data_IF_896546536395
#
_entry.id   IF_896546536395
#
_cell.length_a   1.000
_cell.length_b   1.000
_cell.length_c   1.000
_cell.angle_alpha   90.00
_cell.angle_beta   90.00
_cell.angle_gamma   90.00
#
_symmetry.space_group_name_H-M   'P 1'
#
loop_
_entity.id
_entity.type
_entity.pdbx_description
1 polymer ?
#
# COMPACT_ATOMS: atom_id res chain seq x y z
N UNK A 1 -7.38 -16.28 -7.17
CA UNK A 1 -7.09 -15.07 -6.54
C UNK A 1 -6.45 -15.65 -5.16
N UNK A 2 -7.03 -16.44 -3.85
CA UNK A 2 -6.07 -16.71 -3.58
C UNK A 2 -4.39 -16.77 -3.15
N UNK A 3 -4.12 -17.32 -4.63
CA UNK A 3 -2.49 -17.96 -5.03
C UNK A 3 -1.59 -16.33 -4.71
N UNK A 4 -2.19 -15.03 -5.58
CA UNK A 4 -1.84 -13.97 -5.83
C UNK A 4 -1.89 -13.18 -4.39
N UNK A 5 -3.13 -13.55 -3.51
CA UNK A 5 -2.71 -12.62 -2.35
C UNK A 5 -2.05 -13.37 -1.37
N UNK A 6 -1.55 -14.66 -1.53
CA UNK A 6 -0.33 -15.88 -0.81
C UNK A 6 0.88 -14.66 -1.03
N UNK A 7 1.05 -14.76 -2.18
CA UNK A 7 2.42 -14.95 -3.32
C UNK A 7 2.92 -13.67 -3.42
N UNK A 8 2.15 -13.03 -3.49
CA UNK A 8 2.35 -11.30 -4.45
C UNK A 8 2.22 -10.07 -3.71
N UNK A 9 2.74 -9.32 -3.81
CA UNK A 9 2.84 -8.13 -2.71
C UNK A 9 3.03 -6.56 -4.16
N UNK A 10 2.52 -5.99 -4.11
CA UNK A 10 2.69 -4.63 -5.37
C UNK A 10 3.05 -3.29 -4.40
N UNK A 11 3.37 -2.33 -5.15
CA UNK A 11 3.96 -1.28 -4.16
C UNK A 11 3.45 -0.30 -4.79
N UNK A 12 3.80 0.57 -3.96
CA UNK A 12 2.42 1.66 -3.70
C UNK A 12 3.00 2.80 -4.53
N UNK A 13 3.84 2.83 -5.42
CA UNK A 13 4.67 3.31 -6.36
C UNK A 13 5.39 2.80 -7.77
N UNK A 14 4.81 3.68 -8.90
CA UNK A 14 3.74 4.23 -9.05
C UNK A 14 2.63 3.94 -9.15
N UNK A 15 1.71 4.82 -8.82
CA UNK A 15 -0.18 4.38 -8.66
C UNK A 15 -0.87 5.58 -8.81
N UNK A 16 -1.56 5.69 -9.55
CA UNK A 16 -2.63 6.52 -9.71
C UNK A 16 -3.84 6.36 -8.60
N UNK A 17 -3.57 7.11 -7.78
CA UNK A 17 -4.59 6.58 -6.29
C UNK A 17 -5.34 7.48 -6.30
N UNK A 18 -6.98 7.12 -5.95
CA UNK A 18 -7.75 8.69 -5.84
C UNK A 18 -7.57 9.54 -4.85
N UNK A 19 -7.76 10.97 -5.46
CA UNK A 19 -7.74 11.73 -3.89
C UNK A 19 -9.00 12.10 -3.51
N UNK A 20 -10.27 11.04 -3.43
CA UNK A 20 -11.67 11.41 -2.99
C UNK A 20 -11.55 10.12 -1.93
N UNK A 21 -11.33 9.90 -0.84
CA UNK A 21 -11.32 9.45 0.45
C UNK A 21 -12.57 8.13 0.21
N UNK A 22 -13.56 8.52 -0.40
CA UNK A 22 -14.56 7.41 -0.33
C UNK A 22 -13.71 6.27 -1.43
N UNK A 23 -13.47 6.82 -2.57
CA UNK A 23 -12.81 6.02 -3.68
C UNK A 23 -11.75 5.63 -3.07
N UNK A 24 -10.46 6.35 -2.63
CA UNK A 24 -9.92 5.96 -1.84
C UNK A 24 -9.98 4.32 -0.82
N UNK A 25 -11.22 4.23 -0.19
CA UNK A 25 -11.65 3.70 0.81
C UNK A 25 -12.13 2.29 -0.17
N UNK A 26 -12.90 2.55 -1.09
CA UNK A 26 -13.15 1.47 -1.92
C UNK A 26 -11.92 0.41 -2.75
N UNK A 27 -11.18 1.48 -3.15
CA UNK A 27 -9.60 0.68 -3.72
C UNK A 27 -9.07 0.15 -2.56
N UNK A 28 -9.00 0.50 -1.38
CA UNK A 28 -8.02 -0.22 -0.29
C UNK A 28 -8.93 -1.68 0.02
N UNK A 29 -10.06 -0.99 0.11
CA UNK A 29 -11.00 -2.71 -0.08
C UNK A 29 -10.73 -4.06 -1.18
N UNK A 30 -11.18 -3.26 -2.24
CA UNK A 30 -10.57 -4.24 -3.47
C UNK A 30 -9.43 -4.57 -3.45
N UNK A 31 -8.39 -3.86 -3.42
CA UNK A 31 -7.04 -4.33 -3.27
C UNK A 31 -6.59 -5.09 -2.23
N UNK A 32 -7.56 -5.55 -0.77
CA UNK A 32 -7.35 -5.65 0.39
C UNK A 32 -5.47 -5.09 0.42
N UNK A 33 -5.40 -3.94 1.03
CA UNK A 33 -4.16 -3.06 0.81
C UNK A 33 -3.21 -3.39 1.92
N UNK A 34 -3.87 -3.69 2.84
CA UNK A 34 -3.68 -4.18 4.09
C UNK A 34 -2.54 -5.14 3.91
N UNK A 35 -3.03 -6.49 3.06
CA UNK A 35 -1.92 -7.55 3.23
C UNK A 35 -1.37 -7.85 2.16
N UNK A 36 -1.60 -6.76 1.35
CA UNK A 36 -0.91 -6.59 -0.76
C UNK A 36 -0.42 -5.26 -0.67
N UNK A 37 -0.32 -4.69 -0.30
CA UNK A 37 0.82 -3.55 -0.91
C UNK A 37 1.94 -3.49 0.60
N UNK A 38 2.64 -2.69 -0.18
CA UNK A 38 4.24 -2.48 0.27
C UNK A 38 4.96 -1.17 -0.29
N UNK A 39 4.77 -0.56 0.65
CA UNK A 39 5.68 0.94 0.40
C UNK A 39 7.01 1.32 -0.31
N UNK A 40 6.83 1.93 -1.37
CA UNK A 40 7.75 2.19 -1.98
C UNK A 40 7.56 3.82 -2.54
N UNK A 41 8.86 4.59 -2.62
CA UNK A 41 8.57 5.59 -3.05
C UNK A 41 9.22 6.12 -4.39
N UNK A 42 9.45 5.36 -5.18
CA UNK A 42 10.16 4.93 -6.83
C UNK A 42 11.28 6.13 -6.77
N UNK A 43 11.54 6.66 -5.85
CA UNK A 43 13.15 7.20 -5.58
C UNK A 43 14.13 7.10 -6.88
N UNK A 44 14.47 8.04 -7.64
CA UNK A 44 14.63 9.04 -7.75
C UNK A 44 13.64 9.65 -9.00
N UNK A 45 12.60 8.88 -9.28
CA UNK A 45 11.89 9.57 -10.16
C UNK A 45 10.89 10.60 -9.45
N UNK A 46 10.50 11.35 -10.15
CA UNK A 46 9.24 12.61 -9.61
C UNK A 46 8.44 12.33 -10.10
N UNK A 47 6.78 11.82 -9.24
CA UNK A 47 5.87 11.66 -9.81
C UNK A 47 4.30 12.50 -9.34
N UNK A 48 5.07 13.54 -8.93
CA UNK A 48 4.33 14.47 -7.54
C UNK A 48 3.67 14.35 -5.99
N UNK A 49 3.12 14.62 -5.75
CA UNK A 49 2.77 14.45 -4.08
C UNK A 49 2.03 13.10 -4.07
N UNK A 50 1.55 12.83 -5.32
CA UNK A 50 0.78 11.30 -5.09
C UNK A 50 -0.88 11.50 -4.40
N UNK A 51 -1.68 10.58 -4.25
CA UNK A 51 -2.49 10.51 -2.83
C UNK A 51 -2.04 9.36 -2.28
N UNK A 52 -0.88 9.04 -1.24
CA UNK A 52 -0.97 7.48 -1.16
C UNK A 52 -1.49 7.85 0.63
N UNK A 53 -1.23 9.15 1.13
CA UNK A 53 -1.78 9.50 2.39
C UNK A 53 -3.54 9.17 2.44
N UNK A 54 -3.88 9.65 1.72
CA UNK A 54 -5.50 9.80 1.20
C UNK A 54 -5.74 7.75 1.22
N UNK A 55 -5.02 7.25 0.69
CA UNK A 55 -5.19 5.67 1.18
C UNK A 55 -4.91 5.13 2.44
N UNK A 56 -3.75 5.46 2.95
CA UNK A 56 -3.78 5.43 4.57
C UNK A 56 -4.33 5.48 5.18
N UNK A 57 -4.78 6.94 5.24
CA UNK A 57 -5.89 7.42 6.20
C UNK A 57 -7.49 6.61 5.87
N UNK A 58 -7.73 5.94 4.98
CA UNK A 58 -8.74 4.87 4.61
C UNK A 58 -8.74 3.21 5.85
N UNK A 59 -7.37 3.35 5.85
CA UNK A 59 -6.99 1.87 7.17
C UNK A 59 -6.80 2.34 8.28
N UNK A 60 -6.94 1.78 8.82
CA UNK A 60 -6.51 1.52 10.07
C UNK A 60 -5.22 1.72 11.03
N UNK A 61 -5.03 1.99 12.24
CA UNK A 61 -3.45 1.95 12.33
C UNK A 61 -2.56 0.58 12.25
N UNK A 62 -3.13 -0.03 12.23
CA UNK A 62 -2.24 -1.39 11.97
C UNK A 62 -2.38 -2.17 10.36
N UNK A 63 -3.17 -1.58 9.42
CA UNK A 63 -3.20 -1.60 8.60
C UNK A 63 -2.51 -0.70 7.65
N UNK A 64 -2.13 1.47 8.13
CA UNK A 64 -1.30 1.90 7.80
C UNK A 64 0.33 1.37 8.01
N UNK A 65 0.19 0.53 9.34
CA UNK A 65 1.88 0.01 9.55
C UNK A 65 2.40 -1.25 8.72
N UNK A 66 1.13 -1.82 8.09
CA UNK A 66 1.29 -3.26 7.39
C UNK A 66 2.00 -2.52 6.08
N UNK A 67 1.33 -1.20 5.66
CA UNK A 67 1.30 -0.96 3.93
C UNK A 67 2.95 -0.19 3.89
N UNK A 68 3.10 0.56 5.30
CA UNK A 68 4.12 1.28 5.64
C UNK A 68 5.62 0.38 6.12
N UNK A 69 5.42 -0.95 6.66
CA UNK A 69 6.59 -1.36 7.26
C UNK A 69 6.41 -3.07 6.91
N UNK A 70 5.20 -3.66 7.80
CA UNK A 70 5.31 -4.74 7.98
C UNK A 70 5.45 -5.44 6.92
N UNK A 71 4.68 -5.04 5.92
CA UNK A 71 4.90 -6.37 5.06
C UNK A 71 5.41 -6.47 4.10
N UNK A 72 6.58 -5.11 4.18
CA UNK A 72 8.10 -5.43 3.28
C UNK A 72 8.99 -6.05 4.39
N UNK A 73 9.54 -5.79 5.84
CA UNK A 73 9.90 -6.83 6.60
C UNK A 73 9.24 -7.81 6.48
N UNK A 74 8.07 -8.47 6.46
CA UNK A 74 7.94 -9.63 6.17
C UNK A 74 8.35 -10.43 4.44
N UNK A 75 8.14 -9.73 3.69
CA UNK A 75 8.28 -10.47 2.12
C UNK A 75 10.03 -10.37 2.28
N UNK A 76 10.91 -9.33 2.90
CA UNK A 76 12.52 -9.48 2.87
C UNK A 76 13.13 -10.10 4.14
N UNK A 77 12.43 -10.52 5.22
CA UNK A 77 12.86 -10.75 5.90
C UNK A 77 13.80 -9.91 6.70
N UNK A 78 13.11 -8.33 6.75
CA UNK A 78 14.14 -7.89 7.95
C UNK A 78 14.18 -7.88 9.45
N UNK A 79 14.98 -7.60 10.09
CA UNK A 79 14.97 -7.85 11.26
C UNK A 79 14.20 -6.27 12.15
N UNK A 80 13.32 -6.60 12.84
CA UNK A 80 12.73 -5.74 13.04
C UNK A 80 13.00 -4.59 14.41
#
# INVERSE_FOLDING_TARGET
SEYVRRHFRAATAPAQLPSDPQQAAQLAEMLNARDMLVFASDFPHEHGEGNLDVLLDALDDAGREAVLSANAAALYRLAG
#
